data_IF_106348674702
#
_entry.id   IF_106348674702
#
_cell.length_a   1.000
_cell.length_b   1.000
_cell.length_c   1.000
_cell.angle_alpha   90.00
_cell.angle_beta   90.00
_cell.angle_gamma   90.00
#
_symmetry.space_group_name_H-M   'P 1'
#
loop_
_entity.id
_entity.type
_entity.pdbx_description
1 polymer ?
#
# COMPACT_ATOMS: atom_id res chain seq x y z
N UNK A 1 5.65 -1.43 26.62
CA UNK A 1 5.19 -2.52 25.30
C UNK A 1 6.30 -2.29 23.97
N UNK A 2 7.11 -3.09 23.40
CA UNK A 2 8.41 -3.22 22.59
C UNK A 2 7.13 -2.50 21.57
N UNK A 3 8.58 -0.92 21.05
CA UNK A 3 8.34 -0.08 20.07
C UNK A 3 7.93 -0.76 18.72
N UNK A 4 8.71 -2.45 18.85
CA UNK A 4 7.80 -2.94 17.51
C UNK A 4 6.61 -3.01 17.24
N UNK A 5 5.93 -4.01 18.35
CA UNK A 5 4.70 -4.12 18.96
C UNK A 5 3.90 -2.70 18.76
N UNK A 6 3.87 -1.83 19.36
CA UNK A 6 3.29 -0.38 18.93
C UNK A 6 2.97 0.15 17.92
N UNK A 7 4.25 -0.05 16.91
CA UNK A 7 4.24 0.46 15.41
C UNK A 7 3.57 -0.46 14.68
N UNK A 8 3.80 -1.76 15.00
CA UNK A 8 3.43 -2.64 14.17
C UNK A 8 1.05 -2.90 14.49
N UNK A 9 0.80 -2.41 15.87
CA UNK A 9 -0.81 -2.16 16.69
C UNK A 9 -0.95 -0.76 15.65
N UNK A 10 -0.35 -0.11 15.34
CA UNK A 10 -0.65 1.74 15.02
C UNK A 10 -1.11 1.42 13.84
N UNK A 11 0.27 0.26 12.59
CA UNK A 11 -0.53 0.01 11.04
C UNK A 11 -1.33 -0.44 11.09
N UNK A 12 -1.89 -1.63 12.19
CA UNK A 12 -2.73 -2.51 11.24
C UNK A 12 -4.22 -1.74 11.60
N UNK A 13 -4.25 -0.63 12.95
CA UNK A 13 -5.36 0.25 13.16
C UNK A 13 -5.64 1.38 12.10
N UNK A 14 -4.28 1.47 11.67
CA UNK A 14 -4.28 2.59 10.48
C UNK A 14 -4.94 2.15 8.97
N UNK A 15 -4.71 0.98 9.21
CA UNK A 15 -5.40 0.03 7.66
C UNK A 15 -6.86 -0.53 7.71
N UNK A 16 -7.29 -0.89 8.82
CA UNK A 16 -8.36 -0.74 8.84
C UNK A 16 -9.52 -0.11 9.42
N UNK A 17 -8.69 1.05 9.52
CA UNK A 17 -9.48 2.54 9.26
C UNK A 17 -9.60 3.22 7.73
N UNK A 18 -8.68 2.67 6.85
CA UNK A 18 -9.01 2.44 5.32
C UNK A 18 -9.58 1.49 5.03
N UNK A 19 -10.07 0.31 5.25
CA UNK A 19 -10.63 -0.52 5.03
C UNK A 19 -11.89 -0.16 5.49
N UNK A 20 -12.40 0.61 6.32
CA UNK A 20 -13.75 0.65 7.10
C UNK A 20 -14.03 1.85 6.08
N UNK A 21 -13.77 2.52 5.31
CA UNK A 21 -13.95 4.27 5.13
C UNK A 21 -14.13 3.41 3.45
N UNK A 22 -13.76 2.52 3.03
CA UNK A 22 -13.76 2.01 1.57
C UNK A 22 -14.62 1.21 1.39
N UNK A 23 -15.24 0.09 2.39
CA UNK A 23 -16.16 -0.84 2.34
C UNK A 23 -17.40 -0.56 1.96
N UNK A 24 -18.02 0.51 2.14
CA UNK A 24 -19.27 1.00 1.99
C UNK A 24 -19.18 2.02 0.42
N UNK A 25 -18.34 1.97 0.10
CA UNK A 25 -18.34 2.75 -1.38
C UNK A 25 -18.34 2.08 -2.39
N UNK A 26 -19.09 2.20 -3.54
CA UNK A 26 -19.16 1.71 -4.79
C UNK A 26 -18.09 2.03 -5.73
N UNK A 27 -18.05 1.08 -6.65
CA UNK A 27 -16.96 0.39 -7.36
C UNK A 27 -16.21 2.02 -8.62
N UNK A 28 -18.09 2.52 -8.48
CA UNK A 28 -17.58 3.61 -9.34
C UNK A 28 -17.11 5.05 -8.51
N UNK A 29 -17.14 5.07 -7.33
CA UNK A 29 -16.06 5.91 -6.44
C UNK A 29 -15.07 5.42 -5.97
N UNK A 30 -14.36 3.94 -5.88
CA UNK A 30 -13.57 3.77 -5.68
C UNK A 30 -12.46 4.00 -6.85
N UNK A 31 -13.07 3.52 -8.26
CA UNK A 31 -12.35 4.26 -9.39
C UNK A 31 -12.21 5.51 -9.69
N UNK A 32 -13.04 6.16 -9.34
CA UNK A 32 -13.13 7.49 -9.55
C UNK A 32 -11.91 8.39 -9.17
N UNK A 33 -11.87 9.30 -10.74
CA UNK A 33 -9.98 10.05 -10.04
C UNK A 33 -10.88 11.30 -10.55
N UNK A 34 -10.84 12.21 -9.15
CA UNK A 34 -10.58 13.19 -8.81
C UNK A 34 -9.78 14.41 -9.79
N UNK A 35 -8.69 14.46 -10.20
CA UNK A 35 -8.35 15.10 -11.40
C UNK A 35 -6.98 14.63 -12.02
N UNK A 36 -6.40 15.07 -13.16
CA UNK A 36 -5.22 13.86 -13.85
C UNK A 36 -3.81 13.73 -12.89
N UNK A 37 -3.55 14.56 -11.89
CA UNK A 37 -2.88 14.90 -11.06
C UNK A 37 -3.06 13.89 -10.01
N UNK A 38 -3.98 13.49 -9.15
CA UNK A 38 -4.29 13.17 -8.32
C UNK A 38 -4.48 11.40 -8.16
N UNK A 39 -4.37 10.41 -7.26
CA UNK A 39 -4.80 9.34 -7.49
C UNK A 39 -6.40 9.20 -6.87
N UNK A 40 -7.01 8.14 -7.64
CA UNK A 40 -8.04 7.60 -7.47
C UNK A 40 -8.28 6.28 -5.98
N UNK A 41 -9.05 6.32 -5.13
CA UNK A 41 -8.73 5.44 -4.47
C UNK A 41 -8.74 3.99 -4.94
N UNK A 42 -8.49 3.30 -5.18
CA UNK A 42 -8.14 2.21 -6.12
C UNK A 42 -6.56 2.49 -6.53
N UNK A 43 -6.04 3.61 -7.04
CA UNK A 43 -4.66 3.63 -7.04
C UNK A 43 -3.72 3.82 -6.12
N UNK A 44 -5.11 4.11 -4.79
CA UNK A 44 -4.31 4.29 -3.56
C UNK A 44 -3.86 3.20 -2.70
N UNK A 45 -4.88 2.20 -3.13
CA UNK A 45 -5.16 0.94 -2.40
C UNK A 45 -4.13 -0.25 -3.04
N UNK A 46 -3.95 -0.24 -4.45
CA UNK A 46 -2.84 -0.65 -5.02
C UNK A 46 -1.23 -0.52 -4.53
N UNK A 47 -1.38 1.15 -3.86
CA UNK A 47 -0.40 1.43 -3.28
C UNK A 47 0.09 1.15 -2.14
N UNK A 48 -0.55 0.93 -1.61
CA UNK A 48 -0.73 0.51 -0.24
C UNK A 48 -0.84 -0.96 0.12
N UNK A 49 -1.20 -1.71 -1.16
CA UNK A 49 -0.70 -3.42 -0.71
C UNK A 49 0.73 -3.42 -1.55
N UNK A 50 1.41 -2.71 -2.19
CA UNK A 50 2.20 -2.60 -2.72
C UNK A 50 3.30 -2.41 -1.97
N UNK A 51 3.17 -1.56 -1.19
CA UNK A 51 4.26 -0.75 -0.51
C UNK A 51 4.10 -1.18 1.28
N UNK A 52 3.18 -2.02 1.64
CA UNK A 52 3.73 -2.76 2.67
C UNK A 52 4.47 -4.09 2.71
N UNK A 53 4.16 -4.66 1.07
CA UNK A 53 4.78 -5.94 1.23
C UNK A 53 6.36 -5.65 0.99
N UNK A 54 6.69 -4.19 -0.17
CA UNK A 54 7.62 -3.65 0.06
C UNK A 54 8.58 -4.02 1.03
N UNK A 55 8.03 -3.04 1.81
CA UNK A 55 8.85 -2.51 3.57
C UNK A 55 8.92 -3.98 4.32
N UNK A 56 8.55 -4.94 4.38
CA UNK A 56 8.61 -5.98 5.01
C UNK A 56 9.88 -6.80 4.39
N UNK A 57 9.86 -7.17 2.92
CA UNK A 57 10.59 -7.32 2.08
C UNK A 57 12.10 -7.03 2.02
N UNK A 58 11.95 -5.67 1.93
CA UNK A 58 12.84 -4.69 2.07
C UNK A 58 13.83 -4.72 3.64
N UNK A 59 13.46 -4.67 4.98
CA UNK A 59 13.89 -4.95 6.12
C UNK A 59 14.07 -6.70 6.15
N UNK A 60 13.95 -7.21 5.37
CA UNK A 60 14.28 -8.48 5.90
C UNK A 60 15.87 -8.65 4.75
N UNK A 61 15.76 -7.87 3.23
CA UNK A 61 16.99 -8.24 2.70
C UNK A 61 18.42 -6.79 2.95
N UNK A 62 17.89 -6.03 4.40
CA UNK A 62 18.69 -5.27 4.91
C UNK A 62 19.64 -5.99 5.76
N UNK A 63 18.65 -6.99 6.48
CA UNK A 63 19.07 -7.43 7.87
C UNK A 63 20.26 -8.73 7.11
N UNK A 64 19.93 -9.24 6.12
CA UNK A 64 20.46 -10.65 6.12
C UNK A 64 21.40 -9.89 4.57
N UNK A 65 21.57 -8.78 4.23
CA UNK A 65 23.21 -8.31 3.33
C UNK A 65 23.65 -7.68 5.31
N UNK A 66 23.93 -7.68 6.45
CA UNK A 66 24.68 -6.83 7.31
C UNK A 66 24.33 -5.78 7.18
N UNK A 67 23.63 -4.52 6.87
CA UNK A 67 23.08 -2.98 6.92
C UNK A 67 23.20 -2.75 6.03
N UNK A 68 22.98 -2.83 4.34
CA UNK A 68 23.25 -2.10 3.80
C UNK A 68 22.28 -0.88 3.79
N UNK A 69 22.21 0.07 2.40
CA UNK A 69 21.41 1.02 2.11
C UNK A 69 20.07 0.43 2.25
N UNK A 70 18.96 1.61 3.19
CA UNK A 70 17.61 0.86 3.16
C UNK A 70 16.61 1.96 2.29
N UNK A 71 15.96 1.23 1.07
CA UNK A 71 14.84 2.04 0.84
C UNK A 71 14.62 2.21 -0.63
N UNK A 72 13.96 2.91 -1.14
CA UNK A 72 13.65 3.04 -2.93
C UNK A 72 13.59 5.13 -2.70
N UNK A 73 13.65 5.25 -4.33
CA UNK A 73 13.27 6.42 -4.61
C UNK A 73 11.64 6.45 -5.12
N UNK A 74 10.93 7.59 -5.29
CA UNK A 74 9.83 7.85 -6.33
C UNK A 74 9.89 7.07 -7.49
N UNK A 75 10.52 6.67 -7.97
CA UNK A 75 10.69 6.50 -9.41
C UNK A 75 11.21 4.85 -9.54
N UNK A 76 11.07 3.93 -8.58
CA UNK A 76 11.24 2.88 -8.17
C UNK A 76 9.74 2.16 -9.13
N UNK A 77 10.31 0.93 -10.26
CA UNK A 77 9.34 0.51 -11.08
C UNK A 77 8.46 -0.40 -10.74
N UNK A 78 8.33 -0.75 -9.84
CA UNK A 78 7.47 -1.92 -9.03
C UNK A 78 6.22 -0.81 -8.05
N UNK A 79 6.71 0.65 -7.29
CA UNK A 79 6.04 1.37 -7.27
C UNK A 79 4.95 2.13 -8.24
N UNK A 80 6.07 2.35 -9.11
CA UNK A 80 5.15 2.94 -10.47
C UNK A 80 3.74 1.53 -10.83
N UNK A 81 4.14 0.49 -11.61
CA UNK A 81 3.47 -0.62 -11.63
C UNK A 81 2.29 -0.79 -10.95
N UNK A 82 2.58 -0.94 -8.99
CA UNK A 82 1.28 -1.00 -8.58
C UNK A 82 0.07 -0.03 -9.15
N UNK A 83 0.65 1.29 -9.26
CA UNK A 83 -0.47 2.70 -9.39
C UNK A 83 -0.92 2.17 -10.45
N UNK A 84 0.06 1.78 -12.05
CA UNK A 84 -0.53 1.42 -13.42
C UNK A 84 -1.78 0.80 -13.31
N UNK A 85 -0.96 -0.40 -12.92
CA UNK A 85 -1.93 -1.46 -12.37
C UNK A 85 -3.36 -1.59 -12.54
N UNK A 86 -3.56 -0.50 -11.06
CA UNK A 86 -4.80 -0.33 -11.04
C UNK A 86 -6.24 -0.29 -11.34
N UNK A 87 -6.55 -0.01 -12.82
CA UNK A 87 -7.81 -0.05 -13.36
C UNK A 87 -7.67 -1.77 -13.96
N UNK A 88 -6.76 -2.63 -13.48
CA UNK A 88 -6.56 -4.04 -14.25
C UNK A 88 -7.03 -5.17 -12.94
N UNK A 89 -6.92 -4.24 -11.86
CA UNK A 89 -6.99 -5.25 -10.54
C UNK A 89 -8.42 -5.26 -9.55
N UNK A 90 -8.83 -6.13 -9.54
CA UNK A 90 -9.83 -6.66 -8.47
C UNK A 90 -9.88 -6.27 -7.09
N UNK A 91 -10.85 -4.80 -7.32
CA UNK A 91 -11.16 -4.55 -5.71
C UNK A 91 -10.86 -5.36 -4.10
N UNK A 92 -11.63 -6.37 -4.51
CA UNK A 92 -11.38 -7.34 -3.12
C UNK A 92 -10.08 -7.95 -3.10
N UNK A 93 -9.61 -8.24 -4.38
CA UNK A 93 -8.00 -9.21 -4.09
C UNK A 93 -7.19 -8.02 -3.74
N UNK A 94 -7.30 -6.84 -4.19
CA UNK A 94 -6.58 -5.62 -2.83
C UNK A 94 -6.74 -5.52 -1.74
N UNK A 95 -8.40 -5.74 -1.14
CA UNK A 95 -8.32 -5.67 -0.01
C UNK A 95 -7.73 -6.67 0.63
N UNK A 96 -8.40 -7.57 -0.07
CA UNK A 96 -7.60 -8.91 0.72
C UNK A 96 -6.23 -9.12 1.14
N UNK A 97 -5.12 -8.14 0.12
CA UNK A 97 -3.82 -8.37 0.05
C UNK A 97 -3.32 -7.15 1.39
N UNK A 98 -4.09 -6.14 1.98
CA UNK A 98 -3.67 -4.73 3.08
C UNK A 98 -4.03 -5.30 4.17
#
# INVERSE_FOLDING_TARGET
MNKVKQYQEEMNRHIDEMVRKVEPLSEEMIRWKPSEDEWSIMEILCHVEEVIRYWVNELVRVIQAGGTEWGRGLQDEARLAAVRQADHRSIDDVMDGI
#
